data_IF_238209737533
#
_entry.id   IF_238209737533
#
_cell.length_a   1.000
_cell.length_b   1.000
_cell.length_c   1.000
_cell.angle_alpha   90.00
_cell.angle_beta   90.00
_cell.angle_gamma   90.00
#
_symmetry.space_group_name_H-M   'P 1'
#
loop_
_entity.id
_entity.type
_entity.pdbx_description
1 polymer ?
#
# COMPACT_ATOMS: atom_id res chain seq x y z
N UNK A 1 11.92 0.11 -7.81
CA UNK A 1 11.74 0.76 -6.68
C UNK A 1 10.54 0.59 -5.98
N UNK A 2 9.43 0.67 -6.69
CA UNK A 2 7.85 0.23 -6.53
C UNK A 2 7.76 -1.04 -5.90
N UNK A 3 8.50 -1.73 -6.57
CA UNK A 3 8.94 -3.45 -5.75
C UNK A 3 9.09 -3.48 -4.25
N UNK A 4 10.65 -2.92 -3.97
CA UNK A 4 11.09 -3.07 -2.75
C UNK A 4 10.44 -1.91 -1.84
N UNK A 5 9.70 -0.92 -2.39
CA UNK A 5 8.73 -0.11 -1.01
C UNK A 5 7.71 -0.89 -0.66
N UNK A 6 6.58 -2.00 -1.79
CA UNK A 6 5.84 -2.65 -1.56
C UNK A 6 6.31 -4.03 -0.76
N UNK A 7 7.40 -4.75 -0.49
CA UNK A 7 8.13 -5.64 -0.18
C UNK A 7 8.18 -4.99 1.52
N UNK A 8 9.29 -3.27 1.14
CA UNK A 8 9.17 -3.22 2.77
C UNK A 8 7.60 -2.99 4.07
N UNK A 9 6.78 -2.50 2.96
CA UNK A 9 5.39 -2.34 3.42
C UNK A 9 4.75 -3.93 3.68
N UNK A 10 4.80 -5.06 3.18
CA UNK A 10 4.47 -5.93 3.21
C UNK A 10 4.95 -6.70 4.57
N UNK A 11 6.67 -6.75 4.94
CA UNK A 11 6.89 -6.74 5.83
C UNK A 11 6.40 -5.99 7.54
N UNK A 12 6.99 -4.92 7.29
CA UNK A 12 5.64 -3.90 7.89
C UNK A 12 4.32 -4.38 8.75
N UNK A 13 3.79 -4.48 7.58
CA UNK A 13 2.21 -5.05 7.91
C UNK A 13 2.40 -6.86 8.23
N UNK A 14 3.38 -7.74 7.79
CA UNK A 14 3.61 -8.77 8.89
C UNK A 14 3.77 -8.93 10.22
N UNK A 15 4.67 -7.82 10.44
CA UNK A 15 5.26 -7.29 11.90
C UNK A 15 4.44 -6.75 12.79
N UNK A 16 3.11 -5.91 12.46
CA UNK A 16 1.76 -5.93 12.77
C UNK A 16 0.63 -6.53 13.01
N UNK A 17 1.12 -7.82 12.46
CA UNK A 17 0.12 -9.01 12.79
C UNK A 17 -1.07 -8.33 11.65
N UNK A 18 -1.09 -7.87 10.47
CA UNK A 18 -1.97 -8.05 9.44
C UNK A 18 -1.84 -8.55 8.43
N UNK A 19 -1.11 -9.28 8.52
CA UNK A 19 -0.24 -10.45 6.89
C UNK A 19 0.61 -11.41 7.75
N UNK A 20 -0.24 -12.67 7.20
CA UNK A 20 0.71 -13.99 7.92
C UNK A 20 2.33 -13.74 7.62
N UNK A 21 2.85 -14.65 8.70
CA UNK A 21 3.83 -14.59 8.45
C UNK A 21 4.28 -15.53 6.64
N UNK A 22 5.37 -14.47 6.13
CA UNK A 22 5.34 -15.02 4.58
C UNK A 22 4.58 -14.18 3.84
N UNK A 23 4.02 -12.74 4.42
CA UNK A 23 3.04 -11.77 3.50
C UNK A 23 2.09 -12.56 2.71
N UNK A 24 1.64 -11.72 1.99
CA UNK A 24 0.73 -12.44 0.79
C UNK A 24 1.23 -13.33 0.34
N UNK A 25 1.19 -14.35 1.31
CA UNK A 25 1.22 -15.74 0.34
C UNK A 25 0.73 -16.12 -1.49
N UNK A 26 0.88 -16.75 -2.06
CA UNK A 26 0.11 -17.28 -3.48
C UNK A 26 -1.37 -18.38 -2.52
N UNK A 27 -2.24 -18.09 -2.97
CA UNK A 27 -3.39 -18.80 -2.48
C UNK A 27 -2.65 -20.31 -2.47
N UNK A 28 -2.77 -21.33 -2.24
CA UNK A 28 -2.38 -22.96 -1.94
C UNK A 28 -2.63 -23.16 -3.29
N UNK A 29 -2.04 -23.62 -4.14
CA UNK A 29 -2.05 -24.11 -5.61
C UNK A 29 -3.19 -24.93 -6.02
N UNK A 30 -3.78 -24.24 -7.36
CA UNK A 30 -5.12 -25.54 -7.62
C UNK A 30 -4.14 -27.34 -8.03
N UNK A 31 -3.43 -27.36 -6.55
CA UNK A 31 -2.93 -29.24 -6.81
C UNK A 31 -4.00 -29.67 -6.05
N UNK A 32 -4.91 -30.83 -6.86
CA UNK A 32 -5.82 -31.46 -6.23
C UNK A 32 -5.11 -32.40 -5.52
N UNK A 33 -3.75 -32.69 -5.28
CA UNK A 33 -2.96 -33.81 -4.39
C UNK A 33 -1.90 -33.31 -3.17
N UNK A 34 -2.42 -32.52 -2.47
CA UNK A 34 -1.63 -31.55 -2.04
C UNK A 34 -2.38 -31.49 -0.46
N UNK A 35 -2.96 -33.09 -0.36
CA UNK A 35 -3.73 -33.50 0.71
C UNK A 35 -3.10 -34.21 2.66
N UNK A 36 -1.81 -34.23 2.84
CA UNK A 36 -1.09 -34.89 4.02
C UNK A 36 0.26 -34.53 4.15
N UNK A 37 0.03 -32.97 4.46
CA UNK A 37 1.25 -33.02 5.90
C UNK A 37 0.60 -32.64 6.97
N UNK A 38 0.66 -33.58 8.17
CA UNK A 38 -0.32 -33.39 9.36
C UNK A 38 0.14 -31.47 9.99
N UNK A 39 -1.06 -31.52 9.93
CA UNK A 39 -1.20 -30.33 10.81
C UNK A 39 -0.16 -28.86 11.07
N UNK A 40 -0.07 -28.17 9.82
CA UNK A 40 0.27 -26.54 9.66
C UNK A 40 -1.57 -25.93 9.63
N UNK A 41 -2.22 -25.81 10.92
CA UNK A 41 -3.14 -24.87 11.00
C UNK A 41 -2.70 -23.62 10.46
N UNK A 42 -2.39 -23.29 8.94
CA UNK A 42 -2.21 -21.36 9.43
C UNK A 42 -3.53 -21.17 9.96
N UNK A 43 -2.85 -20.02 10.46
CA UNK A 43 -3.48 -18.95 11.33
C UNK A 43 -4.69 -19.17 10.41
N UNK A 44 -5.78 -18.71 11.30
CA UNK A 44 -6.91 -18.13 10.69
C UNK A 44 -6.55 -16.31 10.28
N UNK A 45 -5.89 -16.15 9.52
CA UNK A 45 -5.83 -14.81 9.00
C UNK A 45 -7.09 -13.93 8.40
N UNK A 46 -7.58 -13.67 9.49
CA UNK A 46 -9.24 -12.44 9.01
C UNK A 46 -8.80 -11.79 7.45
N UNK A 47 -9.97 -12.03 6.44
CA UNK A 47 -9.88 -11.86 5.71
C UNK A 47 -10.28 -10.34 6.02
N UNK A 48 -10.86 -9.83 6.71
CA UNK A 48 -10.63 -8.13 6.88
C UNK A 48 -9.34 -7.70 6.71
N UNK A 49 -8.57 -8.24 7.52
CA UNK A 49 -7.45 -7.50 8.04
C UNK A 49 -5.90 -7.51 6.37
N UNK A 50 -6.76 -8.97 5.52
CA UNK A 50 -5.95 -9.36 4.29
C UNK A 50 -6.11 -8.22 3.54
N UNK A 51 -7.79 -8.24 3.32
CA UNK A 51 -7.72 -6.95 2.32
C UNK A 51 -7.64 -5.63 2.28
N UNK A 52 -7.78 -5.27 4.03
CA UNK A 52 -6.89 -3.73 4.14
C UNK A 52 -5.56 -3.95 3.52
N UNK A 53 -4.55 -5.16 4.25
CA UNK A 53 -3.56 -5.14 4.01
C UNK A 53 -3.03 -5.16 2.00
N UNK A 54 -3.94 -5.99 1.50
CA UNK A 54 -3.78 -5.60 -0.06
C UNK A 54 -4.15 -3.81 -0.59
N UNK A 55 -4.93 -3.15 0.04
CA UNK A 55 -5.55 -1.87 0.24
C UNK A 55 -4.30 -1.00 0.16
N UNK A 56 -3.34 -1.09 1.60
CA UNK A 56 -2.33 -0.82 1.84
C UNK A 56 -1.39 -0.51 0.55
N UNK A 57 -1.12 -1.84 0.39
CA UNK A 57 0.52 -2.20 -0.39
C UNK A 57 -0.23 -1.65 -2.28
N UNK A 58 -1.50 -1.64 -2.39
CA UNK A 58 -2.27 -0.66 -3.40
C UNK A 58 -1.85 0.44 -3.70
N UNK A 59 -1.99 1.14 -2.66
CA UNK A 59 -2.11 2.62 -1.65
C UNK A 59 -0.36 3.15 -2.48
N UNK A 60 0.60 2.34 -1.58
CA UNK A 60 1.75 2.46 -1.29
C UNK A 60 2.58 2.27 -2.59
N UNK A 61 1.70 1.48 -3.68
CA UNK A 61 2.27 1.01 -5.48
C UNK A 61 2.04 1.88 -5.99
N UNK A 62 0.88 2.84 -5.95
CA UNK A 62 0.55 4.40 -6.45
C UNK A 62 1.18 5.38 -5.78
N UNK A 63 1.18 5.73 -4.88
CA UNK A 63 2.56 6.89 -4.18
C UNK A 63 3.55 6.79 -4.60
N UNK A 64 4.58 5.74 -4.81
CA UNK A 64 5.70 5.55 -5.01
C UNK A 64 5.75 5.61 -6.59
N UNK A 65 4.66 5.23 -7.68
CA UNK A 65 4.79 4.91 -8.92
C UNK A 65 4.97 6.41 -9.49
N UNK A 66 4.07 7.34 -8.46
CA UNK A 66 3.62 8.84 -8.72
C UNK A 66 4.97 9.85 -8.54
N UNK A 67 5.58 9.33 -7.19
CA UNK A 67 6.80 9.52 -7.37
C UNK A 67 8.03 9.49 -8.48
N UNK A 68 8.11 8.31 -8.49
CA UNK A 68 9.23 7.92 -9.20
C UNK A 68 8.60 8.43 -11.08
N UNK A 69 7.20 8.55 -11.47
CA UNK A 69 6.82 9.12 -12.84
C UNK A 69 7.03 10.55 -12.91
N UNK A 70 6.82 11.38 -11.80
CA UNK A 70 6.52 12.78 -11.63
C UNK A 70 7.18 13.77 -11.07
N UNK A 71 8.32 13.03 -9.98
CA UNK A 71 9.15 13.84 -9.14
C UNK A 71 10.87 13.11 -9.15
N UNK A 72 10.99 12.33 -10.11
CA UNK A 72 12.59 11.79 -9.64
C UNK A 72 12.49 10.75 -9.15
N UNK A 73 11.84 9.99 -8.03
CA UNK A 73 11.49 8.80 -7.24
C UNK A 73 11.26 9.67 -6.01
N UNK A 74 11.06 8.63 -5.01
CA UNK A 74 10.86 8.65 -3.72
C UNK A 74 12.19 8.97 -2.87
N UNK A 75 12.46 10.11 -2.00
CA UNK A 75 13.25 10.23 -1.23
C UNK A 75 12.97 9.27 0.44
N UNK A 76 11.88 9.09 0.77
CA UNK A 76 10.96 8.65 1.75
C UNK A 76 9.92 8.08 2.07
N UNK A 77 10.13 6.95 2.17
CA UNK A 77 8.87 5.94 2.76
C UNK A 77 8.24 5.90 3.95
N UNK A 78 7.90 6.81 4.89
CA UNK A 78 7.17 6.39 6.01
C UNK A 78 5.95 5.92 6.20
N UNK A 79 5.47 4.61 6.58
CA UNK A 79 4.44 3.75 7.45
C UNK A 79 4.44 4.02 9.17
N UNK A 80 3.39 4.86 9.26
CA UNK A 80 3.01 5.53 10.50
C UNK A 80 1.54 4.98 11.11
N UNK A 81 1.86 3.66 11.88
CA UNK A 81 0.69 2.61 12.02
C UNK A 81 0.28 3.26 13.66
N UNK A 82 -1.02 2.95 14.06
CA UNK A 82 -2.22 3.70 14.83
C UNK A 82 -3.13 2.50 15.11
N UNK A 83 -3.40 2.49 16.39
CA UNK A 83 -4.91 1.52 16.26
C UNK A 83 -5.77 2.16 15.59
N UNK A 84 -6.23 3.07 15.16
CA UNK A 84 -7.37 3.62 14.81
C UNK A 84 -7.28 3.43 13.13
N UNK A 85 -5.44 3.76 12.56
CA UNK A 85 -4.85 3.87 10.99
C UNK A 85 -3.59 3.48 10.92
N UNK A 86 -4.06 3.81 9.85
CA UNK A 86 -1.88 3.49 8.87
C UNK A 86 -2.36 4.78 8.26
N UNK A 87 -1.38 5.78 8.34
CA UNK A 87 -0.41 6.88 7.49
C UNK A 87 0.62 6.36 6.85
N UNK A 88 0.27 6.66 5.38
CA UNK A 88 1.37 6.51 4.24
C UNK A 88 1.74 7.53 3.95
N UNK A 89 3.21 7.68 3.88
CA UNK A 89 4.20 8.86 3.27
C UNK A 89 4.80 8.56 2.45
N UNK A 90 5.00 9.60 1.36
CA UNK A 90 5.56 9.62 0.22
C UNK A 90 6.73 10.30 0.26
N UNK A 91 8.03 11.09 0.57
CA UNK A 91 8.45 12.43 0.45
C UNK A 91 9.07 11.99 -1.33
N UNK A 92 9.11 13.15 -2.00
CA UNK A 92 10.46 13.62 -3.06
C UNK A 92 10.40 14.92 -3.52
N UNK A 93 11.38 15.09 -3.98
CA UNK A 93 12.00 16.50 -4.33
C UNK A 93 10.86 17.62 -4.84
N UNK A 94 10.12 17.16 -5.27
CA UNK A 94 9.07 18.17 -6.89
C UNK A 94 8.47 18.66 -5.56
N UNK A 95 8.32 20.22 -6.02
CA UNK A 95 7.28 21.12 -5.09
C UNK A 95 5.82 21.21 -5.76
N UNK A 96 5.62 20.42 -7.40
CA UNK A 96 4.29 20.43 -7.45
C UNK A 96 3.29 19.30 -6.68
N UNK A 97 2.52 19.88 -6.62
CA UNK A 97 1.32 19.24 -5.82
C UNK A 97 1.17 18.09 -6.72
N UNK A 98 0.53 16.96 -6.30
CA UNK A 98 -0.42 16.12 -7.27
C UNK A 98 -1.47 16.68 -7.31
N UNK A 99 -1.95 16.33 -8.98
CA UNK A 99 -3.45 16.93 -9.97
C UNK A 99 -4.12 15.93 -9.81
N UNK A 100 -5.49 15.69 -9.52
CA UNK A 100 -6.33 14.70 -10.52
C UNK A 100 -6.16 15.02 -12.08
N UNK A 101 -6.75 14.36 -12.72
CA UNK A 101 -6.44 14.32 -13.88
C UNK A 101 -8.39 14.09 -14.01
N UNK A 102 -9.14 15.02 -14.44
CA UNK A 102 -10.42 14.98 -14.50
C UNK A 102 -11.27 13.85 -15.97
N UNK A 103 -10.35 13.71 -16.45
CA UNK A 103 -10.79 12.14 -17.73
C UNK A 103 -9.36 11.92 -17.55
N UNK A 104 -9.33 10.42 -16.88
CA UNK A 104 -8.23 9.41 -17.06
C UNK A 104 -8.46 8.81 -18.27
N UNK A 105 -7.75 8.83 -19.32
CA UNK A 105 -7.66 7.74 -20.61
C UNK A 105 -7.22 6.48 -20.10
N UNK A 106 -8.52 5.47 -20.27
CA UNK A 106 -8.43 4.45 -20.03
C UNK A 106 -7.10 3.73 -21.00
N UNK A 107 -7.04 4.19 -22.29
CA UNK A 107 -6.34 3.79 -23.02
C UNK A 107 -4.40 4.38 -22.74
N UNK A 108 -4.63 4.88 -21.62
CA UNK A 108 -3.65 5.71 -21.19
C UNK A 108 -2.89 4.71 -20.23
N UNK A 109 -1.86 4.31 -20.39
CA UNK A 109 -1.00 3.99 -18.92
C UNK A 109 -1.00 4.72 -17.83
N UNK A 110 -1.79 4.52 -16.58
CA UNK A 110 -1.36 6.18 -15.78
C UNK A 110 -2.10 6.65 -15.81
N UNK A 111 -2.29 8.11 -14.49
CA UNK A 111 -3.27 8.62 -14.04
C UNK A 111 -4.66 7.92 -13.25
N UNK A 112 -4.75 7.01 -12.81
CA UNK A 112 -5.57 6.39 -11.97
C UNK A 112 -4.93 6.33 -10.53
N UNK A 113 -3.51 7.17 -10.16
CA UNK A 113 -3.33 6.83 -8.57
C UNK A 113 -4.20 7.90 -7.82
N UNK A 114 -4.35 8.40 -7.96
CA UNK A 114 -5.56 9.88 -7.20
C UNK A 114 -6.61 9.08 -7.01
N UNK A 115 -7.46 8.39 -8.53
CA UNK A 115 -8.68 7.38 -8.02
C UNK A 115 -8.52 6.37 -7.38
N UNK A 116 -7.52 5.50 -7.05
CA UNK A 116 -7.02 4.66 -6.05
C UNK A 116 -7.22 5.18 -4.49
N UNK A 117 -6.84 6.22 -4.32
CA UNK A 117 -6.26 7.17 -3.60
C UNK A 117 -8.00 7.50 -3.14
N UNK A 118 -8.39 7.80 -3.93
CA UNK A 118 -9.91 8.48 -3.83
C UNK A 118 -10.87 7.56 -3.36
N UNK A 119 -10.21 6.28 -3.45
CA UNK A 119 -11.35 5.14 -3.52
C UNK A 119 -11.05 3.94 -2.05
N UNK A 120 -9.60 3.84 -1.99
CA UNK A 120 -9.03 3.35 -0.66
C UNK A 120 -8.47 3.99 0.60
N UNK A 121 -8.43 5.06 0.50
CA UNK A 121 -8.07 6.18 1.61
C UNK A 121 -9.31 6.81 2.26
N UNK A 122 -9.46 6.40 3.49
CA UNK A 122 -10.17 8.07 4.16
C UNK A 122 -10.08 9.23 4.06
N UNK A 123 -8.64 9.32 3.90
CA UNK A 123 -8.25 10.96 3.61
C UNK A 123 -6.76 10.33 3.04
N UNK A 124 -6.77 11.60 2.02
CA UNK A 124 -5.33 11.69 0.84
C UNK A 124 -4.73 13.19 1.26
N UNK A 125 -4.05 13.52 0.95
CA UNK A 125 -3.20 14.58 0.55
C UNK A 125 -1.72 15.48 0.38
N UNK A 126 -1.48 16.11 0.06
CA UNK A 126 0.07 16.43 -0.11
C UNK A 126 0.38 17.89 1.15
N UNK A 127 1.52 17.86 1.28
CA UNK A 127 2.16 18.91 2.51
C UNK A 127 3.51 19.28 2.01
N UNK A 128 3.36 20.81 1.41
CA UNK A 128 4.96 20.70 1.07
C UNK A 128 5.92 20.57 2.07
N UNK A 129 8.09 20.47 1.78
CA UNK A 129 8.69 20.80 2.36
C UNK A 129 9.71 21.57 2.33
N UNK A 130 10.22 21.98 3.03
CA UNK A 130 11.72 22.79 2.64
C UNK A 130 12.29 22.37 1.19
N UNK A 131 12.81 21.31 0.95
CA UNK A 131 13.07 20.16 -0.45
C UNK A 131 12.28 19.53 -1.14
N UNK A 132 11.02 20.02 -1.76
CA UNK A 132 10.26 19.47 -1.99
C UNK A 132 8.93 19.13 -1.23
N UNK A 133 8.07 17.53 -1.41
CA UNK A 133 6.72 17.23 -0.94
C UNK A 133 6.81 16.28 -0.43
N UNK A 134 5.65 16.05 0.40
CA UNK A 134 5.36 14.60 1.25
C UNK A 134 3.86 14.30 0.65
N UNK A 135 3.66 13.71 -0.09
CA UNK A 135 2.18 13.16 -0.65
C UNK A 135 1.93 11.83 0.78
N UNK A 136 0.79 11.52 0.85
CA UNK A 136 -0.01 11.08 2.11
C UNK A 136 -1.13 10.81 1.86
N UNK A 137 -1.51 9.17 2.61
CA UNK A 137 -3.07 8.69 2.59
C UNK A 137 -3.30 8.05 3.81
N UNK A 138 -4.86 7.74 4.36
CA UNK A 138 -4.48 7.40 5.74
C UNK A 138 -5.71 6.39 5.17
N UNK A 139 -5.55 4.92 5.68
CA UNK A 139 -5.95 4.11 5.74
C UNK A 139 -6.47 3.25 6.97
N UNK A 140 -8.16 2.58 6.94
CA UNK A 140 -8.78 2.00 8.56
C UNK A 140 -7.55 0.88 8.73
N UNK A 141 -7.06 1.30 10.21
CA UNK A 141 -6.42 -0.15 10.76
C UNK A 141 -7.40 -1.35 10.21
N UNK A 142 -7.21 -2.04 10.48
CA UNK A 142 -8.01 -3.57 10.58
C UNK A 142 -8.89 -3.86 12.45
N UNK A 143 -9.71 -4.35 12.73
CA UNK A 143 -9.96 -4.35 13.98
C UNK A 143 -9.21 -5.62 14.51
N UNK A 144 -8.24 -5.21 15.54
CA UNK A 144 -7.53 -5.87 16.10
C UNK A 144 -8.35 -6.74 17.27
N UNK A 145 -8.49 -8.04 17.71
CA UNK A 145 -9.27 -8.93 18.56
C UNK A 145 -8.87 -8.61 20.18
#
# INVERSE_FOLDING_TARGET
MVGRCRDFSATALTDWEWLPPGGLARPPSDDPYAWDTGTDVEPDWDEERRAVAEDVLMVVSELVTNACLHAGGPLELVLDCTPERLRIEVSDASSRAPRPRPHPDPAVPGGHGLVVLGRLARAWGSMPRDSGKTVWAEVAAPRMP
#
